data_IF_063053042119
#
_entry.id   IF_063053042119
#
_cell.length_a   1.000
_cell.length_b   1.000
_cell.length_c   1.000
_cell.angle_alpha   90.00
_cell.angle_beta   90.00
_cell.angle_gamma   90.00
#
_symmetry.space_group_name_H-M   'P 1'
#
loop_
_entity.id
_entity.type
_entity.pdbx_description
1 polymer ?
#
# COMPACT_ATOMS: atom_id res chain seq x y z
N UNK A 1 0.92 -3.13 -20.84
CA UNK A 1 0.50 -3.42 -19.22
C UNK A 1 1.00 -3.72 -18.30
N UNK A 2 1.53 -2.76 -17.35
CA UNK A 2 2.21 -3.45 -16.56
C UNK A 2 1.27 -3.83 -14.85
N UNK A 3 1.94 -4.28 -14.13
CA UNK A 3 1.14 -4.41 -13.07
C UNK A 3 1.97 -4.12 -11.77
N UNK A 4 1.89 -3.23 -10.95
CA UNK A 4 2.62 -2.70 -9.40
C UNK A 4 1.62 -2.28 -8.67
N UNK A 5 2.59 -3.07 -7.27
CA UNK A 5 2.06 -2.86 -6.12
C UNK A 5 1.53 -1.45 -5.35
N UNK A 6 0.14 -1.46 -4.76
CA UNK A 6 0.45 -0.22 -3.83
C UNK A 6 0.35 -0.17 -2.71
N UNK A 7 0.72 0.49 -1.79
CA UNK A 7 0.56 0.00 -0.08
C UNK A 7 -0.68 1.19 0.07
N UNK A 8 -1.63 0.57 0.84
CA UNK A 8 -2.54 1.47 1.10
C UNK A 8 -3.23 1.15 2.87
N UNK A 9 -3.70 2.45 3.47
CA UNK A 9 -4.32 2.26 4.85
C UNK A 9 -5.00 0.95 4.85
N UNK A 10 -5.97 0.33 6.14
CA UNK A 10 -7.31 0.41 6.17
C UNK A 10 -8.55 1.40 5.86
N UNK A 11 -7.90 2.79 6.25
CA UNK A 11 -9.37 3.25 6.04
C UNK A 11 -9.23 3.83 4.46
N UNK A 12 -8.10 3.75 4.13
CA UNK A 12 -7.89 4.12 2.49
C UNK A 12 -8.81 3.07 1.42
N UNK A 13 -8.40 1.61 2.18
CA UNK A 13 -8.70 0.50 1.46
C UNK A 13 -10.59 0.75 1.26
N UNK A 14 -11.39 0.75 2.82
CA UNK A 14 -11.85 1.41 2.88
C UNK A 14 -12.97 2.43 1.90
N UNK A 15 -12.43 3.32 1.66
CA UNK A 15 -12.82 4.53 0.87
C UNK A 15 -12.49 4.28 -0.34
N UNK A 16 -11.94 3.16 -0.46
CA UNK A 16 -11.81 2.55 -2.32
C UNK A 16 -12.96 1.63 -2.32
N UNK A 17 -13.50 0.55 -1.38
CA UNK A 17 -14.85 -0.08 -1.50
C UNK A 17 -16.11 0.65 -0.95
N UNK A 18 -16.08 1.73 -0.46
CA UNK A 18 -17.13 2.38 -0.39
C UNK A 18 -17.19 3.36 -1.88
N UNK A 19 -16.36 3.61 -2.58
CA UNK A 19 -16.50 4.00 -4.04
C UNK A 19 -16.27 5.64 -3.80
N UNK A 20 -15.39 6.11 -2.89
CA UNK A 20 -15.46 7.97 -2.35
C UNK A 20 -14.22 8.04 -2.27
N UNK A 21 -12.89 6.89 -2.52
CA UNK A 21 -11.55 7.25 -3.34
C UNK A 21 -11.32 7.11 -4.42
N UNK A 22 -11.25 8.24 -5.24
CA UNK A 22 -10.81 7.49 -6.74
C UNK A 22 -9.62 7.87 -7.28
N UNK A 23 -8.68 8.53 -6.48
CA UNK A 23 -7.47 9.69 -6.55
C UNK A 23 -6.42 9.35 -5.04
N UNK A 24 -4.85 9.26 -5.69
CA UNK A 24 -4.42 9.50 -4.53
C UNK A 24 -2.57 9.80 -4.97
N UNK A 25 -2.62 10.85 -3.83
CA UNK A 25 -1.04 11.39 -4.23
C UNK A 25 0.10 10.66 -3.26
N UNK A 26 1.22 10.74 -3.55
CA UNK A 26 2.64 10.29 -3.04
C UNK A 26 2.89 11.25 -3.09
N UNK A 27 4.05 11.66 -2.32
CA UNK A 27 5.09 12.64 -2.16
C UNK A 27 6.07 12.19 -3.37
N UNK A 28 6.57 12.99 -4.19
CA UNK A 28 7.78 12.93 -4.41
C UNK A 28 9.18 13.13 -3.65
N UNK A 29 10.12 11.97 -3.68
CA UNK A 29 10.79 11.56 -2.94
C UNK A 29 12.50 11.54 -3.82
N UNK A 30 12.97 13.33 -3.70
CA UNK A 30 14.16 13.35 -4.88
C UNK A 30 14.81 14.38 -3.68
N UNK A 31 15.77 13.66 -3.77
CA UNK A 31 17.19 14.18 -2.78
C UNK A 31 17.56 15.69 -3.61
N UNK A 32 17.73 15.79 -4.85
CA UNK A 32 17.83 16.53 -5.50
C UNK A 32 17.34 17.65 -5.96
N UNK A 33 15.94 17.53 -6.09
CA UNK A 33 14.93 18.67 -6.59
C UNK A 33 13.93 19.18 -4.58
N UNK A 34 14.95 19.76 -4.53
CA UNK A 34 14.45 20.81 -3.05
C UNK A 34 13.74 21.60 -3.64
N UNK A 35 13.38 22.23 -4.79
CA UNK A 35 12.71 23.36 -4.97
C UNK A 35 11.58 23.62 -6.49
N UNK A 36 11.57 23.06 -6.98
CA UNK A 36 10.63 22.71 -8.48
C UNK A 36 10.87 21.69 -9.22
N UNK A 37 9.42 21.03 -9.27
CA UNK A 37 9.56 20.33 -10.62
C UNK A 37 8.83 20.82 -11.94
N UNK A 38 9.85 20.88 -12.86
CA UNK A 38 10.00 21.97 -13.67
C UNK A 38 9.00 21.29 -14.75
N UNK A 39 8.72 19.95 -14.75
CA UNK A 39 7.50 19.40 -15.93
C UNK A 39 7.23 17.86 -15.26
N UNK A 40 6.37 18.04 -15.94
CA UNK A 40 5.34 16.41 -15.89
C UNK A 40 5.25 16.44 -17.29
N UNK A 41 5.61 14.98 -18.41
CA UNK A 41 5.19 15.11 -19.98
C UNK A 41 3.75 14.39 -19.79
N UNK A 42 2.85 14.28 -20.60
CA UNK A 42 1.66 13.38 -20.76
C UNK A 42 2.14 11.88 -19.50
N UNK A 43 2.28 12.16 -18.36
CA UNK A 43 1.56 11.33 -17.10
C UNK A 43 2.72 10.11 -16.95
N UNK A 44 4.22 10.29 -17.34
CA UNK A 44 5.02 9.32 -16.91
C UNK A 44 6.59 9.83 -16.50
N UNK A 45 6.99 11.22 -16.54
CA UNK A 45 8.25 11.33 -15.98
C UNK A 45 8.10 13.08 -15.36
N UNK A 46 8.90 13.09 -14.26
CA UNK A 46 9.25 14.71 -13.91
C UNK A 46 11.12 14.22 -14.04
N UNK A 47 10.94 16.10 -14.11
CA UNK A 47 12.45 16.65 -14.41
C UNK A 47 12.96 17.03 -13.07
N UNK A 48 13.85 16.70 -12.69
CA UNK A 48 14.34 17.92 -11.07
C UNK A 48 15.21 18.54 -11.81
N UNK A 49 15.81 19.86 -11.18
CA UNK A 49 16.33 21.16 -11.08
C UNK A 49 17.63 21.19 -12.40
N UNK A 50 18.54 19.40 -12.41
CA UNK A 50 19.26 19.12 -13.38
C UNK A 50 18.72 18.38 -14.36
N UNK A 51 17.72 18.71 -15.02
CA UNK A 51 17.10 17.99 -16.47
C UNK A 51 16.73 16.15 -15.97
N UNK A 52 17.26 15.72 -15.22
CA UNK A 52 17.02 14.53 -14.66
C UNK A 52 15.43 13.57 -14.89
N UNK A 53 16.01 13.13 -16.06
CA UNK A 53 14.43 12.19 -15.91
C UNK A 53 14.33 11.27 -14.92
N UNK A 54 12.87 10.88 -14.21
CA UNK A 54 12.48 9.95 -13.39
C UNK A 54 11.16 9.32 -13.71
N UNK A 55 11.00 8.51 -14.34
CA UNK A 55 9.73 7.49 -14.46
C UNK A 55 9.04 7.37 -12.99
N UNK A 56 7.57 7.66 -13.50
CA UNK A 56 6.79 7.33 -12.22
C UNK A 56 6.31 6.20 -11.26
N UNK A 57 7.13 5.77 -10.58
CA UNK A 57 7.26 4.28 -9.80
C UNK A 57 5.90 3.54 -9.96
N UNK A 58 4.84 4.14 -10.06
CA UNK A 58 3.71 3.53 -10.48
C UNK A 58 3.10 2.92 -11.56
N UNK A 59 4.02 3.27 -12.49
CA UNK A 59 3.90 3.55 -14.40
C UNK A 59 3.27 4.09 -15.18
N UNK A 60 2.25 3.94 -16.23
CA UNK A 60 1.60 4.84 -17.14
C UNK A 60 0.61 4.87 -16.93
N UNK A 61 -0.17 5.48 -17.68
CA UNK A 61 -1.87 5.37 -17.57
C UNK A 61 -1.93 4.26 -18.40
N UNK A 62 -2.90 3.68 -18.15
CA UNK A 62 -3.24 2.10 -18.63
C UNK A 62 -2.81 1.25 -17.88
N UNK A 63 -1.42 1.32 -16.92
CA UNK A 63 -1.11 0.30 -15.66
C UNK A 63 -2.08 -0.23 -14.97
N UNK A 64 -2.26 -1.12 -14.40
CA UNK A 64 -2.42 -1.85 -13.11
C UNK A 64 -1.41 -1.37 -12.07
N UNK A 65 -2.16 -1.26 -10.87
CA UNK A 65 -2.35 -1.53 -9.24
C UNK A 65 -2.83 -2.17 -8.93
N UNK A 66 -1.98 -3.22 -8.32
CA UNK A 66 -2.77 -4.16 -7.43
C UNK A 66 -2.41 -3.45 -5.55
N UNK A 67 -3.59 -3.87 -5.08
CA UNK A 67 -3.56 -3.24 -3.65
C UNK A 67 -3.06 -3.88 -2.62
N UNK A 68 -2.25 -3.30 -1.63
CA UNK A 68 -1.37 -4.41 -0.59
C UNK A 68 -2.38 -3.85 0.46
N UNK A 69 -3.31 -4.84 1.33
CA UNK A 69 -3.79 -4.28 2.88
C UNK A 69 -3.28 -5.20 3.32
N UNK A 70 -3.59 -4.45 4.84
CA UNK A 70 -3.24 -5.69 5.94
C UNK A 70 -4.28 -6.92 5.62
N UNK A 71 -4.27 -8.00 6.26
CA UNK A 71 -4.86 -9.22 5.70
C UNK A 71 -4.44 -10.56 7.13
N UNK A 72 -4.84 -11.77 7.12
CA UNK A 72 -5.36 -12.76 7.85
C UNK A 72 -4.48 -13.99 6.99
N UNK A 73 -4.08 -14.59 6.97
CA UNK A 73 -3.19 -15.92 6.24
C UNK A 73 -3.10 -17.07 7.20
N UNK A 74 -3.32 -18.24 6.68
CA UNK A 74 -3.02 -19.24 7.42
C UNK A 74 -1.54 -19.98 7.12
N UNK A 75 -0.84 -20.16 7.84
CA UNK A 75 0.37 -20.21 8.08
C UNK A 75 1.62 -20.82 9.16
N UNK A 76 2.46 -20.84 8.96
CA UNK A 76 3.09 -21.20 9.95
C UNK A 76 4.71 -20.64 9.41
N UNK A 77 5.97 -20.46 10.76
CA UNK A 77 7.10 -19.56 10.73
C UNK A 77 8.16 -20.54 10.36
N UNK A 78 8.67 -20.49 9.56
CA UNK A 78 10.15 -21.20 9.39
C UNK A 78 11.42 -20.82 10.05
N UNK A 79 12.21 -21.22 10.70
CA UNK A 79 13.65 -21.01 11.07
C UNK A 79 14.17 -20.85 9.83
N UNK A 80 14.91 -20.06 9.12
CA UNK A 80 16.20 -19.98 7.54
C UNK A 80 17.87 -19.51 7.69
N UNK A 81 17.60 -19.03 9.20
CA UNK A 81 19.24 -19.06 9.86
C UNK A 81 19.18 -18.02 10.35
N UNK A 82 20.40 -16.78 10.60
CA UNK A 82 20.46 -16.09 11.38
C UNK A 82 20.67 -14.85 10.39
N UNK A 83 20.11 -13.82 11.23
CA UNK A 83 20.90 -12.16 10.54
C UNK A 83 22.44 -11.84 10.45
N UNK A 84 23.25 -11.07 9.91
CA UNK A 84 24.05 -10.67 10.76
C UNK A 84 24.78 -10.08 12.16
N UNK A 85 23.20 -10.20 12.83
CA UNK A 85 23.82 -9.56 13.83
C UNK A 85 23.54 -10.82 14.69
N UNK A 86 23.64 -12.35 14.20
CA UNK A 86 23.28 -13.36 15.15
C UNK A 86 21.75 -13.68 15.90
N UNK A 87 20.89 -12.75 15.89
CA UNK A 87 19.28 -12.86 15.60
C UNK A 87 18.73 -13.95 14.71
N UNK A 88 17.79 -14.86 15.21
CA UNK A 88 16.98 -15.88 14.28
C UNK A 88 16.08 -15.17 13.73
N UNK A 89 16.33 -15.65 12.13
CA UNK A 89 15.63 -15.25 10.73
C UNK A 89 14.42 -16.14 10.20
N UNK A 90 13.38 -15.61 10.41
CA UNK A 90 12.01 -16.13 10.16
C UNK A 90 12.08 -15.99 8.94
N UNK A 91 10.87 -17.49 7.99
CA UNK A 91 10.29 -16.61 6.85
C UNK A 91 8.71 -17.27 7.02
N UNK A 92 7.74 -16.23 6.86
CA UNK A 92 6.50 -16.78 6.76
C UNK A 92 5.80 -17.71 5.49
N UNK A 93 5.48 -18.87 5.83
CA UNK A 93 4.94 -20.20 5.33
C UNK A 93 3.78 -20.11 5.05
N UNK A 94 3.20 -19.94 3.85
CA UNK A 94 1.60 -19.96 3.32
C UNK A 94 1.43 -21.35 3.36
N UNK A 95 0.40 -21.94 4.44
CA UNK A 95 0.02 -23.44 4.14
C UNK A 95 -1.77 -23.47 3.51
N UNK A 96 -2.25 -22.40 2.28
CA UNK A 96 -3.21 -22.52 2.11
C UNK A 96 -3.06 -20.75 0.94
N UNK A 97 -3.08 -21.00 0.27
CA UNK A 97 -4.24 -20.04 -0.37
C UNK A 97 -5.36 -18.85 0.14
N UNK A 98 -5.87 -19.62 1.88
CA UNK A 98 -7.05 -19.02 1.95
C UNK A 98 -6.48 -17.75 2.68
N UNK A 99 -6.93 -16.57 2.84
CA UNK A 99 -6.58 -15.23 2.88
C UNK A 99 -8.12 -14.51 3.54
N UNK A 100 -8.19 -13.73 4.42
CA UNK A 100 -9.18 -13.23 5.70
C UNK A 100 -8.76 -11.62 5.44
N UNK A 101 -9.64 -10.79 5.08
CA UNK A 101 -9.46 -9.40 5.43
C UNK A 101 -10.41 -8.69 6.96
N UNK A 102 -10.99 -9.76 7.17
CA UNK A 102 -11.01 -9.39 8.78
C UNK A 102 -11.06 -10.62 9.69
N UNK A 103 -10.75 -10.50 11.13
CA UNK A 103 -10.20 -11.66 11.57
C UNK A 103 -11.36 -12.62 11.52
N UNK A 104 -10.79 -13.95 11.01
CA UNK A 104 -11.42 -15.20 10.94
C UNK A 104 -12.35 -15.29 12.29
N UNK A 105 -13.56 -15.37 12.01
CA UNK A 105 -14.49 -15.91 12.88
C UNK A 105 -14.61 -17.77 13.85
N UNK A 106 -13.98 -18.25 13.04
CA UNK A 106 -13.50 -19.69 13.60
C UNK A 106 -12.35 -19.72 13.19
N UNK A 107 -12.04 -20.19 14.22
CA UNK A 107 -9.85 -20.94 14.72
C UNK A 107 -9.48 -19.75 15.06
N UNK A 108 -9.81 -18.95 15.80
CA UNK A 108 -9.60 -18.52 17.06
C UNK A 108 -9.01 -19.01 18.17
N UNK A 109 -9.18 -20.65 18.15
CA UNK A 109 -8.57 -21.30 18.73
C UNK A 109 -7.51 -20.87 19.12
N UNK A 110 -7.22 -19.80 20.02
CA UNK A 110 -6.23 -19.62 20.71
C UNK A 110 -5.13 -20.75 21.13
N UNK A 111 -3.98 -21.25 19.73
CA UNK A 111 -3.52 -22.16 19.83
C UNK A 111 -2.82 -22.94 20.95
N UNK A 112 -3.41 -23.76 21.03
CA UNK A 112 -2.57 -24.16 23.04
C UNK A 112 -1.32 -24.61 23.16
N UNK A 113 -0.55 -24.01 21.25
CA UNK A 113 0.80 -24.11 21.35
C UNK A 113 1.13 -22.45 20.96
N UNK A 114 0.75 -21.52 21.67
CA UNK A 114 0.84 -20.08 21.86
C UNK A 114 2.49 -19.78 21.64
N UNK A 115 3.30 -20.52 22.16
CA UNK A 115 4.39 -20.12 21.94
C UNK A 115 5.85 -21.10 20.84
N UNK A 116 5.00 -21.88 20.03
CA UNK A 116 5.50 -22.25 19.07
C UNK A 116 5.60 -21.64 17.39
N UNK A 117 6.13 -20.78 17.44
CA UNK A 117 5.66 -19.88 15.99
C UNK A 117 5.75 -21.15 14.78
N UNK A 118 6.45 -22.38 14.70
CA UNK A 118 6.39 -23.24 13.60
C UNK A 118 4.78 -24.13 13.56
N UNK A 119 3.87 -23.71 14.42
CA UNK A 119 2.63 -24.45 14.58
C UNK A 119 1.62 -23.43 13.31
N UNK A 120 1.36 -24.52 12.38
CA UNK A 120 -0.02 -23.66 11.36
C UNK A 120 -0.85 -22.72 12.10
N UNK A 121 -1.17 -21.50 12.10
CA UNK A 121 -3.02 -20.56 12.25
C UNK A 121 -2.59 -19.98 11.75
N UNK A 122 -3.85 -18.68 12.11
CA UNK A 122 -3.92 -17.91 11.50
C UNK A 122 -2.77 -16.49 11.82
N UNK A 123 -1.84 -16.04 10.93
CA UNK A 123 -1.65 -14.98 12.04
C UNK A 123 -2.28 -13.61 10.90
N UNK A 124 -2.02 -12.49 11.29
CA UNK A 124 -2.46 -11.32 11.25
C UNK A 124 -1.09 -10.68 10.05
N UNK A 125 -0.95 -10.57 9.08
CA UNK A 125 0.17 -10.32 8.11
C UNK A 125 0.14 -8.40 7.74
N UNK A 126 1.16 -8.11 7.96
CA UNK A 126 1.26 -6.73 7.37
C UNK A 126 1.13 -6.38 5.98
N UNK A 127 0.41 -5.30 5.71
CA UNK A 127 -0.30 -5.12 3.99
C UNK A 127 1.29 -5.17 3.18
N UNK A 128 2.55 -4.83 3.74
CA UNK A 128 4.06 -5.20 3.13
C UNK A 128 4.01 -6.30 2.39
N UNK A 129 3.62 -6.99 3.19
CA UNK A 129 4.01 -8.61 3.05
C UNK A 129 3.02 -9.59 2.31
N UNK A 130 2.09 -8.72 1.70
CA UNK A 130 0.89 -9.72 1.02
C UNK A 130 1.42 -10.13 -0.43
N UNK A 131 0.85 -11.42 -0.52
CA UNK A 131 1.36 -11.59 -2.08
C UNK A 131 0.65 -11.22 -3.42
N UNK A 132 1.04 -10.88 -4.03
CA UNK A 132 0.30 -10.48 -5.97
C UNK A 132 -0.75 -11.27 -5.32
N UNK A 133 -1.19 -12.41 -5.32
CA UNK A 133 -1.93 -13.31 -5.99
C UNK A 133 -3.28 -13.50 -4.45
N UNK A 134 -3.06 -12.65 -3.88
CA UNK A 134 -3.72 -12.30 -2.36
C UNK A 134 -4.54 -11.10 -2.78
N UNK A 135 -4.52 -10.27 -3.48
CA UNK A 135 -4.94 -8.96 -4.46
C UNK A 135 -6.28 -9.27 -4.60
N UNK A 136 -7.35 -8.13 -3.46
CA UNK A 136 -8.36 -8.46 -4.13
C UNK A 136 -9.24 -7.51 -4.78
N UNK A 137 -8.27 -5.81 -5.08
CA UNK A 137 -8.83 -4.70 -5.30
C UNK A 137 -7.34 -4.64 -6.51
N UNK A 138 -8.12 -4.20 -7.25
CA UNK A 138 -7.08 -4.35 -8.12
C UNK A 138 -7.63 -2.65 -8.92
N UNK A 139 -6.75 -1.65 -9.26
CA UNK A 139 -6.92 -0.33 -9.77
C UNK A 139 -6.38 -0.08 -11.00
N UNK A 140 -7.30 0.17 -12.01
CA UNK A 140 -6.29 0.85 -13.62
C UNK A 140 -6.17 2.14 -13.39
N UNK A 141 -4.75 2.56 -13.42
CA UNK A 141 -4.36 4.20 -13.58
C UNK A 141 -4.60 4.80 -15.00
N UNK A 142 -5.42 6.06 -15.01
CA UNK A 142 -6.13 6.39 -16.06
C UNK A 142 -5.24 7.92 -16.43
N UNK A 143 -4.76 8.77 -15.25
CA UNK A 143 -3.89 9.84 -15.03
C UNK A 143 -3.02 10.07 -14.20
N UNK A 144 -1.85 11.10 -14.26
CA UNK A 144 -0.93 11.62 -13.54
C UNK A 144 -0.55 12.67 -13.61
N UNK A 145 -0.76 13.07 -12.52
CA UNK A 145 -0.14 15.11 -12.39
C UNK A 145 0.74 14.96 -10.94
N UNK A 146 1.51 16.38 -11.59
CA UNK A 146 2.51 16.82 -10.39
C UNK A 146 2.12 18.20 -10.09
N UNK A 147 1.75 18.21 -8.81
CA UNK A 147 1.19 19.09 -8.21
C UNK A 147 1.64 19.41 -6.82
N UNK A 148 1.58 21.17 -6.70
CA UNK A 148 1.85 21.37 -5.32
C UNK A 148 1.23 21.06 -4.44
N UNK A 149 1.15 20.29 -2.84
CA UNK A 149 0.63 20.24 -1.84
C UNK A 149 -0.30 21.68 -1.60
N UNK A 150 -0.05 22.38 -2.02
CA UNK A 150 -0.96 23.87 -1.32
C UNK A 150 -2.00 24.20 -2.60
N UNK A 151 -1.83 23.67 -3.61
CA UNK A 151 -2.86 23.80 -5.01
C UNK A 151 -4.20 22.88 -4.39
N UNK A 152 -3.96 22.16 -3.69
CA UNK A 152 -5.33 21.07 -3.54
C UNK A 152 -6.61 21.71 -3.56
N UNK A 153 -7.22 21.39 -4.57
CA UNK A 153 -9.00 21.29 -4.09
C UNK A 153 -9.58 20.98 -3.12
N UNK A 154 -10.77 20.80 -3.03
CA UNK A 154 -11.42 20.21 -2.36
C UNK A 154 -12.04 19.17 -2.45
N UNK A 155 -12.10 19.36 -3.97
CA UNK A 155 -12.86 18.15 -5.11
C UNK A 155 -11.70 16.98 -5.25
N UNK A 156 -10.88 17.51 -5.16
CA UNK A 156 -9.59 16.27 -5.04
C UNK A 156 -9.13 15.89 -3.52
N UNK A 157 -9.35 16.87 -2.50
CA UNK A 157 -9.29 15.89 -1.09
C UNK A 157 -10.33 15.03 -0.70
N UNK A 158 -11.82 15.62 -1.68
CA UNK A 158 -12.96 14.41 -1.32
C UNK A 158 -12.50 13.24 -2.49
N UNK A 159 -12.28 13.52 -3.51
CA UNK A 159 -11.20 12.39 -4.39
C UNK A 159 -10.28 11.71 -3.75
N UNK A 160 -9.75 11.85 -2.89
CA UNK A 160 -8.45 11.31 -2.08
C UNK A 160 -9.19 10.23 -0.72
N UNK A 161 -10.89 10.52 -0.46
CA UNK A 161 -11.48 10.16 0.63
C UNK A 161 -11.51 10.31 1.52
N UNK A 162 -10.89 11.95 1.96
CA UNK A 162 -11.22 12.68 3.12
C UNK A 162 -12.47 13.08 3.28
N UNK A 163 -13.55 12.67 4.68
CA UNK A 163 -14.56 12.99 5.19
C UNK A 163 -14.35 14.52 5.59
N UNK A 164 -15.11 15.34 5.71
CA UNK A 164 -15.36 16.58 6.19
C UNK A 164 -15.97 15.96 7.60
N UNK A 165 -15.28 16.07 8.53
CA UNK A 165 -16.01 16.38 10.16
C UNK A 165 -16.31 18.01 9.91
N UNK A 166 -17.48 17.72 10.36
CA UNK A 166 -18.54 18.80 10.54
C UNK A 166 -17.33 19.81 11.29
N UNK A 167 -17.13 18.92 12.35
CA UNK A 167 -16.45 19.78 13.91
C UNK A 167 -15.10 19.29 14.28
N UNK A 168 -14.16 19.47 13.31
CA UNK A 168 -12.82 19.50 13.39
C UNK A 168 -11.93 20.38 12.11
N UNK A 169 -11.39 21.47 12.43
CA UNK A 169 -10.27 21.91 11.43
C UNK A 169 -9.57 20.96 11.29
N UNK A 170 -9.11 20.92 9.50
CA UNK A 170 -8.14 20.34 9.01
C UNK A 170 -6.89 19.50 10.37
N UNK A 171 -6.87 18.08 10.12
CA UNK A 171 -5.88 17.89 10.78
C UNK A 171 -4.60 16.83 9.54
N UNK A 172 -3.76 17.96 8.75
CA UNK A 172 -2.85 17.19 8.23
C UNK A 172 -1.99 16.45 9.29
N UNK A 173 -2.31 14.96 8.65
CA UNK A 173 -0.98 14.01 9.21
C UNK A 173 -0.01 13.88 8.21
#
# INVERSE_FOLDING_TARGET
MKERPILFSGEMVRAILDGRKTMTRRVIKDPICTNKVIYADAGLTWYGNYGLRKPCPYGEAGDRLWVKESHYAFGHWEHVGQTKTGKKKWKFVYNSKLICFKPPQFGFLKSMCKDDPSYPQWYKRNSLFMPKWAARIWLERTETRVESLVDISEEDAKAEGIEQDENKLFKCY
#
